data_IF_921978348487
#
_entry.id   IF_921978348487
#
_cell.length_a   1.000
_cell.length_b   1.000
_cell.length_c   1.000
_cell.angle_alpha   90.00
_cell.angle_beta   90.00
_cell.angle_gamma   90.00
#
_symmetry.space_group_name_H-M   'P 1'
#
loop_
_entity.id
_entity.type
_entity.pdbx_description
1 polymer ?
#
# COMPACT_ATOMS: atom_id res chain seq x y z
N UNK A 1 0.46 -15.09 1.60
CA UNK A 1 -0.57 -16.03 0.79
C UNK A 1 0.18 -16.15 -0.32
N UNK A 2 0.36 -17.94 -0.29
CA UNK A 2 1.47 -18.02 -1.14
C UNK A 2 0.12 -18.65 -2.61
N UNK A 3 0.45 -17.57 -4.12
CA UNK A 3 0.38 -17.72 -5.05
C UNK A 3 0.84 -18.55 -5.91
N UNK A 4 0.40 -19.67 -6.57
CA UNK A 4 0.77 -20.29 -7.70
C UNK A 4 1.08 -19.34 -9.33
N UNK A 5 1.81 -19.04 -10.08
CA UNK A 5 1.60 -18.70 -11.26
C UNK A 5 1.33 -19.60 -12.39
N UNK A 6 0.12 -19.59 -13.00
CA UNK A 6 -0.39 -20.34 -14.37
C UNK A 6 0.51 -20.07 -15.65
N UNK A 7 1.41 -21.04 -16.04
CA UNK A 7 1.94 -21.05 -17.19
C UNK A 7 0.85 -21.62 -18.58
N UNK A 8 0.36 -20.99 -19.34
CA UNK A 8 -0.54 -21.75 -20.07
C UNK A 8 -0.18 -20.84 -21.47
N UNK A 9 0.38 -20.88 -22.40
CA UNK A 9 1.19 -20.94 -23.80
C UNK A 9 -0.26 -22.11 -23.98
N UNK A 10 -1.17 -21.58 -24.89
CA UNK A 10 -2.03 -22.46 -25.38
C UNK A 10 -2.33 -21.49 -26.64
N UNK A 11 -1.92 -21.61 -28.27
CA UNK A 11 -2.21 -21.47 -29.30
C UNK A 11 -3.32 -22.57 -29.93
N UNK A 12 -4.57 -21.77 -30.30
CA UNK A 12 -5.47 -22.79 -30.54
C UNK A 12 -5.80 -21.82 -31.99
N UNK A 13 -6.02 -22.84 -33.47
CA UNK A 13 -6.39 -22.20 -34.62
C UNK A 13 -7.55 -22.21 -35.14
N UNK A 14 -7.98 -21.50 -36.15
CA UNK A 14 -9.18 -21.72 -36.94
C UNK A 14 -11.03 -21.93 -36.57
N UNK A 15 -11.54 -20.55 -37.13
CA UNK A 15 -11.90 -20.24 -38.07
C UNK A 15 -12.80 -18.83 -38.19
N UNK A 16 -13.61 -18.43 -38.99
CA UNK A 16 -13.77 -17.31 -40.04
C UNK A 16 -15.12 -17.19 -39.40
N UNK A 17 -15.52 -15.89 -38.63
CA UNK A 17 -17.13 -15.49 -38.97
C UNK A 17 -16.95 -14.15 -38.63
N UNK A 18 -17.88 -12.98 -39.55
CA UNK A 18 -18.20 -11.99 -39.80
C UNK A 18 -18.52 -10.76 -38.45
N UNK A 19 -17.64 -9.41 -38.70
CA UNK A 19 -18.11 -8.37 -38.26
C UNK A 19 -19.28 -8.54 -37.10
N UNK A 20 -18.43 -7.98 -35.88
CA UNK A 20 -19.05 -7.46 -34.87
C UNK A 20 -17.75 -6.11 -34.61
N UNK A 21 -17.92 -4.73 -34.45
CA UNK A 21 -17.39 -3.90 -34.08
C UNK A 21 -16.31 -4.02 -32.57
N UNK A 22 -16.36 -5.30 -32.39
CA UNK A 22 -15.58 -5.61 -31.24
C UNK A 22 -14.46 -5.46 -31.34
N UNK A 23 -13.29 -4.86 -30.19
CA UNK A 23 -11.68 -4.75 -30.07
C UNK A 23 -11.24 -6.12 -29.58
N UNK A 24 -11.37 -7.16 -30.24
CA UNK A 24 -11.34 -8.49 -30.09
C UNK A 24 -9.48 -8.48 -30.17
N UNK A 25 -9.39 -8.75 -28.95
CA UNK A 25 -7.67 -8.82 -28.67
C UNK A 25 -7.47 -9.87 -28.03
N UNK A 26 -8.63 -11.05 -28.09
CA UNK A 26 -8.03 -12.36 -27.13
C UNK A 26 -7.86 -12.35 -26.14
N UNK A 27 -8.86 -11.47 -25.29
CA UNK A 27 -8.65 -11.39 -23.72
C UNK A 27 -10.09 -11.56 -23.37
N UNK A 28 -9.87 -12.19 -22.21
CA UNK A 28 -11.21 -12.15 -20.58
C UNK A 28 -10.48 -11.26 -20.11
N UNK A 29 -11.26 -9.93 -20.33
CA UNK A 29 -10.86 -8.52 -19.74
C UNK A 29 -11.71 -8.88 -17.98
N UNK A 30 -12.79 -9.55 -17.44
CA UNK A 30 -13.25 -10.04 -16.42
C UNK A 30 -13.15 -10.86 -15.48
N UNK A 31 -12.21 -11.89 -16.01
CA UNK A 31 -11.58 -12.82 -15.20
C UNK A 31 -10.03 -13.08 -14.51
N UNK A 32 -9.95 -13.33 -13.18
CA UNK A 32 -8.34 -13.56 -12.96
C UNK A 32 -7.76 -14.80 -13.37
N UNK A 33 -7.38 -14.51 -14.31
CA UNK A 33 -6.04 -15.78 -14.96
C UNK A 33 -4.77 -15.76 -14.54
N UNK A 34 -3.80 -14.65 -14.10
CA UNK A 34 -2.65 -14.75 -13.94
C UNK A 34 -2.14 -15.70 -12.79
N UNK A 35 -3.30 -16.46 -11.97
CA UNK A 35 -2.59 -17.64 -10.59
C UNK A 35 -4.04 -18.13 -10.45
N UNK A 36 -3.43 -19.33 -9.14
CA UNK A 36 -4.41 -19.64 -8.31
C UNK A 36 -3.75 -20.00 -7.20
N UNK A 37 -5.15 -19.80 -6.09
CA UNK A 37 -4.53 -19.77 -4.71
C UNK A 37 -4.60 -21.34 -4.42
N UNK A 38 -3.59 -21.56 -3.29
CA UNK A 38 -3.60 -23.10 -2.70
C UNK A 38 -4.85 -23.15 -1.57
N UNK A 39 -5.13 -21.93 -0.65
CA UNK A 39 -6.12 -21.65 -0.22
C UNK A 39 -7.25 -20.91 -0.32
N UNK A 40 -8.91 -21.28 -0.30
CA UNK A 40 -9.84 -20.89 -0.82
C UNK A 40 -9.81 -20.59 -2.14
N UNK A 41 -9.20 -20.86 -3.05
CA UNK A 41 -9.45 -20.35 -4.75
C UNK A 41 -10.27 -19.94 -5.54
N UNK A 42 -11.10 -20.81 -5.75
CA UNK A 42 -12.67 -20.06 -6.29
C UNK A 42 -12.80 -18.59 -5.32
N UNK A 43 -12.92 -18.60 -4.04
CA UNK A 43 -13.29 -17.10 -3.14
C UNK A 43 -12.43 -16.00 -3.78
N UNK A 44 -10.52 -16.19 -3.84
CA UNK A 44 -9.93 -15.51 -4.32
C UNK A 44 -10.06 -15.10 -5.88
N UNK A 45 -10.35 -15.80 -6.64
CA UNK A 45 -10.67 -15.37 -8.08
C UNK A 45 -12.21 -14.41 -7.89
N UNK A 46 -12.88 -15.22 -7.88
CA UNK A 46 -14.43 -14.09 -7.51
C UNK A 46 -14.14 -13.23 -6.92
N UNK A 47 -13.59 -12.66 -6.15
CA UNK A 47 -13.30 -11.38 -5.51
C UNK A 47 -12.27 -10.65 -6.19
N UNK A 48 -11.70 -10.94 -7.43
CA UNK A 48 -11.33 -10.71 -8.60
C UNK A 48 -11.46 -10.35 -9.42
N UNK A 49 -12.56 -10.84 -10.00
CA UNK A 49 -14.10 -10.36 -11.08
C UNK A 49 -14.24 -9.08 -11.01
N UNK A 50 -14.03 -8.38 -11.95
CA UNK A 50 -14.49 -6.98 -12.38
C UNK A 50 -15.17 -7.02 -13.34
N UNK A 51 -16.88 -6.66 -13.12
CA UNK A 51 -17.96 -6.11 -13.92
C UNK A 51 -17.92 -4.46 -14.55
N UNK A 52 -17.69 -4.99 -15.92
CA UNK A 52 -17.47 -3.28 -16.31
C UNK A 52 -17.76 -3.10 -17.95
N UNK A 53 -17.55 -2.06 -18.81
CA UNK A 53 -18.14 -2.18 -19.82
C UNK A 53 -16.55 -1.47 -20.75
N UNK A 54 -15.42 -2.98 -20.99
CA UNK A 54 -14.28 -3.27 -21.72
C UNK A 54 -14.02 -2.27 -23.20
N UNK A 55 -15.00 -1.96 -23.68
CA UNK A 55 -15.58 -1.32 -25.19
C UNK A 55 -15.53 0.40 -25.19
N UNK A 56 -16.24 0.31 -23.65
CA UNK A 56 -16.38 1.60 -22.90
C UNK A 56 -15.14 2.31 -22.53
N UNK A 57 -14.23 1.24 -21.62
CA UNK A 57 -13.16 1.71 -21.60
C UNK A 57 -12.26 2.12 -23.12
N UNK A 58 -12.03 1.14 -23.71
CA UNK A 58 -11.26 1.32 -25.20
C UNK A 58 -11.67 2.71 -25.67
N UNK A 59 -13.05 2.84 -26.00
CA UNK A 59 -13.42 4.52 -26.40
C UNK A 59 -13.01 5.51 -25.56
N UNK A 60 -12.91 5.46 -24.11
CA UNK A 60 -12.43 6.15 -23.75
C UNK A 60 -10.27 6.63 -23.24
N UNK A 61 -9.97 5.24 -23.31
CA UNK A 61 -8.58 5.99 -23.66
C UNK A 61 -8.65 5.93 -25.23
N UNK A 62 -9.18 5.85 -26.43
CA UNK A 62 -9.00 7.07 -27.78
C UNK A 62 -9.33 8.35 -27.36
N UNK A 63 -10.65 8.48 -26.68
CA UNK A 63 -11.29 9.98 -26.42
C UNK A 63 -10.02 11.08 -25.86
N UNK A 64 -9.20 10.03 -24.95
CA UNK A 64 -7.88 11.07 -24.26
C UNK A 64 -6.86 10.86 -25.12
N UNK A 65 -6.97 10.38 -26.11
CA UNK A 65 -5.93 10.68 -27.26
C UNK A 65 -6.27 10.72 -28.56
N UNK A 66 -6.54 12.19 -28.86
CA UNK A 66 -7.25 12.36 -29.91
C UNK A 66 -6.02 12.46 -31.23
N UNK A 67 -4.93 12.13 -31.23
CA UNK A 67 -3.81 11.49 -31.99
C UNK A 67 -4.08 10.26 -32.34
N UNK A 68 -4.56 9.50 -31.28
CA UNK A 68 -4.74 7.95 -31.91
C UNK A 68 -6.05 7.64 -32.71
N UNK A 69 -6.11 6.93 -33.64
CA UNK A 69 -6.92 6.68 -34.60
C UNK A 69 -7.71 5.17 -34.13
N UNK A 70 -6.87 4.33 -33.51
CA UNK A 70 -6.89 3.07 -33.04
C UNK A 70 -5.81 2.17 -32.01
N UNK A 71 -6.50 1.41 -31.28
CA UNK A 71 -5.67 0.30 -30.37
C UNK A 71 -5.32 -0.64 -31.36
N UNK A 72 -3.91 -0.75 -31.30
CA UNK A 72 -3.46 -1.52 -32.09
C UNK A 72 -3.30 -3.37 -31.28
N UNK A 73 -3.50 -2.81 -29.94
CA UNK A 73 -3.22 -4.13 -29.17
C UNK A 73 -3.08 -3.81 -27.51
N UNK A 74 -3.54 -4.96 -26.88
CA UNK A 74 -4.10 -4.60 -25.37
C UNK A 74 -3.30 -5.65 -24.72
N UNK A 75 -2.52 -5.33 -23.27
CA UNK A 75 -2.17 -6.60 -22.65
C UNK A 75 -2.64 -6.24 -21.59
N UNK A 76 -3.21 -7.76 -21.04
CA UNK A 76 -3.75 -7.48 -19.72
C UNK A 76 -2.69 -7.88 -18.72
N UNK A 77 -2.45 -7.42 -17.57
CA UNK A 77 -1.40 -7.69 -16.33
C UNK A 77 -2.60 -7.47 -14.98
N UNK A 78 -2.57 -8.64 -13.91
CA UNK A 78 -3.18 -8.98 -12.87
C UNK A 78 -1.90 -8.76 -11.75
N UNK A 79 -2.37 -8.00 -11.11
CA UNK A 79 -1.74 -8.32 -9.52
C UNK A 79 -2.34 -8.51 -8.16
N UNK A 80 -1.88 -8.52 -7.20
CA UNK A 80 -2.84 -8.61 -6.11
C UNK A 80 -4.25 -7.66 -5.80
N UNK A 81 -4.15 -6.54 -6.32
CA UNK A 81 -4.81 -5.75 -5.81
C UNK A 81 -5.62 -5.16 -7.15
N UNK A 82 -5.02 -4.71 -8.32
CA UNK A 82 -5.44 -4.12 -9.42
C UNK A 82 -5.48 -5.32 -10.97
N UNK A 83 -6.16 -4.62 -11.44
CA UNK A 83 -6.28 -5.39 -13.07
C UNK A 83 -5.63 -4.32 -13.81
N UNK A 84 -4.83 -4.34 -14.62
CA UNK A 84 -4.28 -3.11 -15.34
C UNK A 84 -4.35 -4.11 -17.02
N UNK A 85 -4.49 -2.99 -17.79
CA UNK A 85 -4.38 -3.04 -19.42
C UNK A 85 -3.49 -1.94 -19.69
N UNK A 86 -2.54 -2.25 -20.46
CA UNK A 86 -1.98 -1.30 -21.23
C UNK A 86 -2.10 -1.59 -22.45
N UNK A 87 -2.36 -0.52 -22.93
CA UNK A 87 -3.26 -0.14 -24.48
C UNK A 87 -1.68 0.17 -25.77
N UNK A 88 -1.30 -0.13 -26.38
CA UNK A 88 -0.68 0.18 -27.38
C UNK A 88 -1.73 1.12 -28.55
N UNK A 89 -1.02 2.44 -28.80
CA UNK A 89 -2.10 2.86 -30.10
C UNK A 89 -1.16 2.88 -31.38
N UNK A 90 -1.88 2.84 -32.32
CA UNK A 90 -1.43 3.23 -33.84
C UNK A 90 -0.32 4.41 -34.18
N UNK A 91 -0.17 5.35 -33.06
CA UNK A 91 0.64 6.53 -32.94
C UNK A 91 1.62 5.99 -32.40
N UNK A 92 2.04 4.80 -31.57
CA UNK A 92 3.24 4.37 -31.10
C UNK A 92 3.48 4.53 -29.38
N UNK A 93 2.15 5.54 -29.06
CA UNK A 93 1.97 5.97 -27.33
C UNK A 93 1.22 4.65 -26.95
N UNK A 94 1.63 4.15 -25.13
CA UNK A 94 1.28 3.42 -24.39
C UNK A 94 0.53 4.23 -23.23
N UNK A 95 -0.44 3.74 -22.99
CA UNK A 95 -2.04 3.87 -22.29
C UNK A 95 -2.22 2.65 -21.24
N UNK A 96 -2.07 3.31 -19.75
CA UNK A 96 -2.22 2.32 -18.80
C UNK A 96 -3.65 2.59 -18.15
N UNK A 97 -4.30 1.59 -18.31
CA UNK A 97 -5.39 1.75 -17.72
C UNK A 97 -5.52 0.62 -16.15
N UNK A 98 -6.02 1.13 -14.73
CA UNK A 98 -5.67 0.35 -14.03
C UNK A 98 -7.34 -0.20 -13.38
N UNK A 99 -7.78 -0.81 -12.47
CA UNK A 99 -9.30 -0.78 -12.29
C UNK A 99 -8.88 -1.75 -10.56
N UNK A 100 -9.12 -1.13 -9.34
CA UNK A 100 -9.24 -2.16 -8.64
C UNK A 100 -10.39 -2.91 -8.18
N UNK A 101 -9.61 -4.12 -7.48
CA UNK A 101 -10.25 -5.14 -7.18
C UNK A 101 -10.64 -4.56 -5.92
N UNK A 102 -11.81 -4.98 -5.76
CA UNK A 102 -12.73 -4.78 -4.12
C UNK A 102 -12.18 -5.51 -3.22
N UNK A 103 -11.05 -5.95 -3.15
CA UNK A 103 -9.67 -6.39 -2.20
C UNK A 103 -8.76 -5.10 -2.03
N UNK A 104 -8.80 -4.27 -2.92
CA UNK A 104 -7.76 -3.01 -3.23
C UNK A 104 -7.50 -2.01 -1.74
N UNK A 105 -8.83 -2.01 -1.29
CA UNK A 105 -9.50 -0.96 -0.25
C UNK A 105 -10.65 -0.82 0.01
N UNK A 106 -11.02 0.33 0.94
CA UNK A 106 -12.16 0.89 1.11
C UNK A 106 -12.79 1.46 -0.91
N UNK A 107 -13.75 1.26 -0.95
CA UNK A 107 -14.54 1.86 -2.51
C UNK A 107 -14.36 3.44 -2.43
N UNK A 108 -14.05 3.82 -3.79
CA UNK A 108 -14.13 4.95 -4.03
C UNK A 108 -12.66 5.41 -3.82
N UNK A 109 -12.95 5.46 -2.17
CA UNK A 109 -11.51 5.90 -1.11
C UNK A 109 -10.02 5.96 -1.75
N UNK A 110 -10.16 4.57 -2.11
CA UNK A 110 -8.84 3.84 -2.62
C UNK A 110 -8.13 4.72 -4.01
N UNK A 111 -9.10 4.69 -4.42
CA UNK A 111 -8.66 5.31 -6.34
C UNK A 111 -8.39 7.17 -5.48
N UNK A 112 -9.41 7.25 -5.87
CA UNK A 112 -9.28 9.19 -5.10
C UNK A 112 -8.13 9.41 -4.43
N UNK A 113 -7.68 8.44 -3.09
CA UNK A 113 -6.56 8.90 -2.47
C UNK A 113 -5.20 8.73 -2.82
N UNK A 114 -5.12 7.49 -4.22
CA UNK A 114 -4.11 7.42 -5.09
C UNK A 114 -4.00 8.55 -6.19
N UNK A 115 -4.91 9.02 -6.31
CA UNK A 115 -4.98 10.02 -7.93
C UNK A 115 -4.96 11.36 -6.70
N UNK A 116 -5.12 11.75 -5.57
CA UNK A 116 -4.83 12.95 -5.03
C UNK A 116 -3.23 12.98 -4.91
N UNK A 117 -2.60 12.00 -4.30
CA UNK A 117 -1.38 11.33 -4.01
C UNK A 117 -0.69 11.48 -4.99
N UNK A 118 -0.52 11.57 -6.24
CA UNK A 118 -0.08 11.41 -7.58
C UNK A 118 -0.11 12.94 -8.16
N UNK A 119 -0.87 13.45 -7.83
CA UNK A 119 -1.31 14.77 -8.27
C UNK A 119 -0.74 15.60 -7.33
N UNK A 120 -0.45 15.35 -5.80
CA UNK A 120 -0.03 16.37 -5.16
C UNK A 120 1.29 16.16 -5.34
N UNK A 121 2.44 15.15 -5.12
CA UNK A 121 3.67 14.58 -5.97
C UNK A 121 3.74 15.54 -6.80
N UNK A 122 3.56 15.69 -7.90
CA UNK A 122 3.65 16.30 -9.20
C UNK A 122 3.38 17.75 -9.28
N UNK A 123 2.96 18.06 -8.15
CA UNK A 123 2.57 19.48 -7.59
C UNK A 123 3.74 19.92 -6.85
N UNK A 124 4.81 19.10 -6.10
CA UNK A 124 4.98 19.79 -4.95
C UNK A 124 6.78 19.18 -4.96
N UNK A 125 6.77 18.04 -5.73
CA UNK A 125 7.98 17.54 -5.75
C UNK A 125 8.70 17.41 -7.61
N UNK A 126 9.79 16.84 -8.31
CA UNK A 126 10.34 16.26 -8.96
C UNK A 126 10.35 14.87 -9.83
N UNK A 127 9.90 13.93 -8.67
CA UNK A 127 9.76 13.02 -9.29
C UNK A 127 9.12 12.57 -10.47
N UNK A 128 9.58 11.75 -10.55
CA UNK A 128 8.95 11.00 -12.34
C UNK A 128 7.86 10.21 -12.25
N UNK A 129 6.57 10.93 -12.10
CA UNK A 129 5.47 9.85 -11.98
C UNK A 129 4.66 10.41 -13.19
N UNK A 130 4.37 9.30 -13.83
CA UNK A 130 3.47 9.34 -14.86
C UNK A 130 1.75 10.06 -15.21
N UNK A 131 1.87 10.42 -15.95
CA UNK A 131 0.59 11.85 -15.88
C UNK A 131 -0.40 10.83 -16.03
N UNK A 132 -2.05 11.47 -14.73
CA UNK A 132 -2.71 10.70 -15.12
C UNK A 132 -3.71 11.71 -16.16
N UNK A 133 -4.41 10.96 -16.83
CA UNK A 133 -5.34 11.52 -18.51
C UNK A 133 -6.38 11.34 -17.68
N UNK A 134 -7.17 10.32 -17.01
CA UNK A 134 -8.47 10.41 -16.45
C UNK A 134 -8.65 9.37 -14.96
N UNK A 135 -9.81 9.54 -14.56
CA UNK A 135 -9.99 8.69 -13.21
C UNK A 135 -11.46 8.56 -13.00
N UNK A 136 -12.03 7.24 -12.46
CA UNK A 136 -13.03 7.56 -11.84
C UNK A 136 -13.10 6.81 -10.39
N UNK A 137 -13.28 7.55 -8.84
CA UNK A 137 -13.70 6.84 -8.12
C UNK A 137 -15.02 5.99 -7.63
N UNK A 138 -16.26 6.56 -9.00
CA UNK A 138 -17.71 6.05 -8.88
C UNK A 138 -17.77 5.20 -9.86
N UNK A 139 -18.29 4.03 -9.27
CA UNK A 139 -18.49 3.13 -10.64
C UNK A 139 -19.82 2.90 -10.63
N UNK A 140 -20.88 3.75 -10.04
CA UNK A 140 -22.27 3.89 -9.66
C UNK A 140 -22.95 5.25 -10.60
N UNK A 141 -21.85 6.16 -10.52
CA UNK A 141 -22.21 7.59 -11.65
C UNK A 141 -22.05 7.45 -13.11
N UNK A 142 -23.59 8.17 -13.06
CA UNK A 142 -24.05 8.04 -14.55
C UNK A 142 -23.69 8.72 -15.98
N UNK A 143 -21.85 9.08 -15.07
CA UNK A 143 -21.25 9.84 -16.32
C UNK A 143 -19.65 8.45 -16.33
N UNK A 144 -20.25 7.52 -15.42
CA UNK A 144 -18.55 6.54 -15.60
C UNK A 144 -19.29 5.41 -16.78
N UNK A 145 -19.14 5.69 -17.88
CA UNK A 145 -19.91 4.67 -19.01
C UNK A 145 -19.04 3.29 -18.94
N UNK A 146 -17.64 3.33 -18.22
CA UNK A 146 -16.85 2.32 -17.78
C UNK A 146 -17.51 0.99 -17.00
N UNK A 147 -18.57 1.49 -16.35
CA UNK A 147 -19.15 1.00 -14.42
C UNK A 147 -18.06 0.87 -13.83
N UNK A 148 -17.34 0.98 -13.76
CA UNK A 148 -15.89 0.50 -12.88
C UNK A 148 -15.31 1.59 -11.78
N UNK A 149 -14.53 1.69 -11.16
CA UNK A 149 -13.45 2.29 -10.60
C UNK A 149 -12.50 2.29 -11.29
N UNK A 150 -11.45 3.69 -12.26
CA UNK A 150 -10.78 3.19 -12.57
C UNK A 150 -9.66 4.40 -12.19
N UNK A 151 -8.34 4.60 -12.93
CA UNK A 151 -6.91 5.20 -13.46
C UNK A 151 -6.53 5.12 -14.64
N UNK A 152 -6.68 5.97 -15.24
CA UNK A 152 -6.09 5.82 -16.84
C UNK A 152 -4.88 7.28 -17.37
N UNK A 153 -3.63 6.74 -17.13
CA UNK A 153 -2.68 7.00 -17.28
C UNK A 153 -1.37 7.10 -18.23
N UNK A 154 -0.29 7.67 -18.64
CA UNK A 154 0.29 7.45 -19.30
C UNK A 154 1.15 6.01 -19.17
N UNK A 155 1.39 5.32 -19.72
CA UNK A 155 2.48 4.44 -19.72
C UNK A 155 4.23 4.97 -19.19
N UNK A 156 4.64 4.94 -17.88
CA UNK A 156 6.03 5.12 -17.26
C UNK A 156 7.23 4.99 -18.36
N UNK A 157 7.94 5.90 -18.92
CA UNK A 157 9.34 6.11 -19.97
C UNK A 157 9.66 5.06 -19.47
N UNK A 158 11.13 4.34 -20.32
CA UNK A 158 12.27 3.99 -19.72
C UNK A 158 11.73 2.37 -19.83
N UNK A 159 12.24 1.33 -18.99
CA UNK A 159 12.45 0.00 -18.70
C UNK A 159 12.48 -0.21 -17.13
N UNK A 160 11.59 -1.56 -16.76
CA UNK A 160 11.06 -2.09 -15.41
C UNK A 160 13.00 -1.84 -14.76
N UNK A 161 13.30 -1.25 -13.37
CA UNK A 161 14.54 -1.93 -12.84
C UNK A 161 14.63 -2.96 -12.90
N UNK A 162 13.35 -3.75 -12.44
CA UNK A 162 13.49 -5.05 -11.85
C UNK A 162 14.27 -6.38 -13.52
N UNK A 163 14.13 -6.06 -14.74
CA UNK A 163 14.60 -6.43 -15.70
C UNK A 163 16.39 -6.00 -16.30
N UNK A 164 16.50 -4.80 -15.97
CA UNK A 164 18.18 -4.75 -15.82
C UNK A 164 18.93 -4.78 -14.67
N UNK A 165 18.45 -5.07 -13.60
CA UNK A 165 19.00 -5.53 -12.26
C UNK A 165 20.35 -6.20 -12.20
N UNK A 166 19.86 -7.50 -12.89
CA UNK A 166 20.82 -8.29 -12.93
C UNK A 166 21.95 -8.21 -13.88
N UNK A 167 21.70 -7.80 -14.72
CA UNK A 167 23.06 -7.27 -15.66
C UNK A 167 24.04 -5.92 -15.69
N UNK A 168 23.50 -5.42 -14.54
CA UNK A 168 23.88 -3.99 -14.12
C UNK A 168 25.50 -4.34 -12.84
N UNK A 169 26.49 -3.44 -13.46
CA UNK A 169 27.52 -3.65 -12.92
C UNK A 169 27.19 -2.93 -11.50
N UNK A 170 28.01 -3.83 -10.56
CA UNK A 170 28.50 -2.96 -9.00
C UNK A 170 28.05 -1.69 -9.13
N UNK A 171 29.03 -0.81 -9.79
CA UNK A 171 29.09 0.90 -9.83
C UNK A 171 27.53 1.48 -10.04
N UNK A 172 27.20 0.88 -11.25
CA UNK A 172 25.55 1.55 -11.79
C UNK A 172 24.52 0.99 -10.56
N UNK A 173 25.33 -0.61 -9.93
CA UNK A 173 24.31 -0.63 -8.68
C UNK A 173 23.93 0.34 -7.61
N UNK A 174 24.80 0.90 -7.55
CA UNK A 174 25.02 2.07 -6.51
C UNK A 174 24.79 3.23 -6.62
N UNK A 175 24.87 3.62 -7.88
CA UNK A 175 24.54 5.15 -9.00
C UNK A 175 22.77 4.88 -9.19
N UNK A 176 22.69 3.83 -9.31
CA UNK A 176 20.68 3.58 -9.54
C UNK A 176 20.05 3.92 -8.10
N UNK A 177 21.15 3.29 -6.89
CA UNK A 177 20.41 3.17 -5.42
C UNK A 177 20.61 5.18 -4.82
N UNK A 178 21.49 5.18 -5.33
CA UNK A 178 21.73 7.29 -5.34
C UNK A 178 20.31 7.69 -5.76
N UNK A 179 20.06 7.64 -7.31
CA UNK A 179 19.22 8.18 -7.97
C UNK A 179 18.22 7.98 -7.06
N UNK A 180 17.50 6.79 -7.00
CA UNK A 180 16.31 6.80 -6.48
C UNK A 180 15.90 6.80 -4.99
N UNK A 181 17.14 7.33 -3.81
CA UNK A 181 16.86 7.94 -3.01
C UNK A 181 16.93 9.08 -3.02
N UNK A 182 17.68 9.94 -3.89
CA UNK A 182 17.72 11.66 -4.40
C UNK A 182 16.11 12.11 -4.33
N UNK A 183 15.10 10.94 -5.41
CA UNK A 183 13.82 10.81 -5.80
C UNK A 183 12.50 10.85 -4.28
N UNK A 184 13.54 10.26 -3.45
CA UNK A 184 12.70 9.63 -1.94
C UNK A 184 13.07 10.91 -1.22
N UNK A 185 13.84 11.07 -1.39
CA UNK A 185 14.05 12.65 -0.73
C UNK A 185 13.27 13.63 -0.45
N UNK A 186 12.88 14.24 -1.89
CA UNK A 186 11.85 15.01 -2.17
C UNK A 186 10.53 14.96 -1.77
N UNK A 187 10.03 13.60 -1.44
CA UNK A 187 8.91 12.73 -1.23
C UNK A 187 9.04 12.89 0.52
N UNK A 188 10.17 12.68 1.20
CA UNK A 188 10.38 12.67 3.01
C UNK A 188 10.53 14.37 3.26
N UNK A 189 11.14 15.15 2.26
CA UNK A 189 11.06 16.30 2.40
C UNK A 189 9.47 17.08 3.26
N UNK A 190 8.56 16.82 2.68
CA UNK A 190 7.17 17.39 2.38
C UNK A 190 7.23 16.80 4.08
N UNK A 191 6.17 18.37 4.45
CA UNK A 191 5.61 18.31 5.62
C UNK A 191 4.29 17.58 6.04
N UNK A 192 3.23 17.98 7.00
CA UNK A 192 2.38 17.35 7.10
C UNK A 192 1.83 17.81 8.38
N UNK A 193 0.67 18.06 8.72
CA UNK A 193 -0.33 18.34 9.96
C UNK A 193 -0.84 17.28 10.62
N UNK A 194 -0.91 16.13 10.48
CA UNK A 194 -1.37 15.22 10.40
C UNK A 194 -1.40 13.75 9.88
N UNK A 195 -1.59 12.34 10.21
CA UNK A 195 -1.68 11.21 9.79
C UNK A 195 -2.59 10.95 8.79
N UNK A 196 -2.95 10.01 8.26
CA UNK A 196 -3.95 9.41 7.09
C UNK A 196 -4.05 9.51 5.37
N UNK A 197 -4.41 9.64 4.59
CA UNK A 197 -4.10 9.43 3.49
C UNK A 197 -4.64 11.05 2.86
N UNK A 198 -3.48 11.13 1.56
CA UNK A 198 -4.37 12.68 0.41
C UNK A 198 -5.76 11.84 -0.08
N UNK A 199 -6.73 13.48 -0.42
CA UNK A 199 -7.67 13.33 -0.98
C UNK A 199 -7.78 14.91 -1.40
N UNK A 200 -8.74 14.87 -2.62
CA UNK A 200 -8.99 16.32 -2.82
C UNK A 200 -10.17 16.71 -1.79
N UNK A 201 -9.94 18.12 -1.51
CA UNK A 201 -11.25 18.86 -0.82
C UNK A 201 -12.50 19.03 -1.29
N UNK A 202 -12.60 18.85 -2.26
CA UNK A 202 -14.50 18.27 -2.58
C UNK A 202 -14.36 16.81 -2.92
N UNK A 203 -13.42 15.78 -2.78
CA UNK A 203 -13.57 14.34 -3.43
C UNK A 203 -14.55 13.59 -1.86
N UNK A 204 -13.90 12.19 -2.13
CA UNK A 204 -15.32 10.95 -1.02
C UNK A 204 -15.34 10.95 0.73
N UNK A 205 -14.27 11.41 1.28
CA UNK A 205 -14.38 11.36 2.71
C UNK A 205 -14.93 12.18 3.44
N UNK A 206 -15.59 12.27 4.67
CA UNK A 206 -16.82 13.29 5.31
C UNK A 206 -16.08 14.57 5.85
N UNK A 207 -16.91 15.92 6.03
CA UNK A 207 -16.25 16.97 5.66
C UNK A 207 -15.55 16.57 7.19
N UNK A 208 -16.13 16.38 8.41
CA UNK A 208 -16.01 16.16 9.91
C UNK A 208 -14.16 15.39 9.69
N UNK A 209 -14.12 14.30 8.81
CA UNK A 209 -12.96 13.50 8.78
C UNK A 209 -12.06 13.44 7.92
N UNK A 210 -11.83 15.17 7.51
CA UNK A 210 -10.33 15.84 6.61
C UNK A 210 -10.04 17.09 7.54
N UNK A 211 -8.70 17.20 7.01
CA UNK A 211 -7.59 18.18 7.47
C UNK A 211 -7.27 18.84 6.43
N UNK A 212 -7.48 19.90 6.11
CA UNK A 212 -6.60 21.16 5.01
C UNK A 212 -5.31 20.76 4.96
N UNK A 213 -4.59 20.74 4.14
CA UNK A 213 -3.47 20.54 3.63
C UNK A 213 -2.76 22.20 2.89
N UNK A 214 -3.47 22.29 2.40
CA UNK A 214 -3.37 23.42 1.13
C UNK A 214 -3.75 22.91 -0.57
N UNK A 215 -3.81 23.90 -1.15
CA UNK A 215 -4.20 24.33 -2.45
C UNK A 215 -5.92 23.28 -2.71
N UNK A 216 -5.95 22.35 -3.51
CA UNK A 216 -6.93 21.94 -3.28
C UNK A 216 -6.88 20.38 -2.83
N UNK A 217 -6.01 20.11 -1.57
CA UNK A 217 -5.63 18.61 -1.06
C UNK A 217 -6.08 18.91 0.46
N UNK A 218 -6.47 17.56 1.19
CA UNK A 218 -6.26 17.68 2.34
C UNK A 218 -6.07 15.93 3.17
N UNK A 219 -5.78 16.07 4.17
CA UNK A 219 -5.59 14.47 4.55
C UNK A 219 -6.94 13.63 5.54
N UNK A 220 -7.47 12.92 4.84
CA UNK A 220 -8.42 12.17 4.94
C UNK A 220 -8.26 10.36 5.95
N UNK A 221 -9.69 9.78 5.47
CA UNK A 221 -8.76 9.00 6.81
C UNK A 221 -8.33 7.47 5.52
N UNK A 222 -7.30 6.95 6.21
CA UNK A 222 -6.38 5.87 5.86
C UNK A 222 -6.91 5.18 5.29
N UNK A 223 -6.12 4.92 3.99
CA UNK A 223 -6.80 3.89 3.25
C UNK A 223 -6.00 2.60 3.55
N UNK A 224 -4.97 2.54 4.13
CA UNK A 224 -4.33 0.88 3.90
C UNK A 224 -5.37 -0.40 4.64
N UNK A 225 -4.68 -0.99 4.17
CA UNK A 225 -5.06 -2.51 4.74
C UNK A 225 -5.49 -2.57 6.83
N UNK A 226 -4.47 -1.94 7.41
CA UNK A 226 -4.47 -1.76 8.70
C UNK A 226 -5.62 -1.29 9.52
N UNK A 227 -6.34 -0.43 8.73
CA UNK A 227 -7.50 0.38 9.00
C UNK A 227 -9.15 -0.10 8.52
N UNK A 228 -8.48 -0.68 7.65
CA UNK A 228 -9.39 -1.38 6.58
C UNK A 228 -9.41 -3.16 6.22
N UNK A 229 -10.34 -3.62 6.97
CA UNK A 229 -10.39 -5.41 7.03
C UNK A 229 -10.84 -5.41 5.06
N UNK A 230 -9.92 -5.46 4.54
CA UNK A 230 -10.67 -5.62 3.01
C UNK A 230 -9.97 -7.26 2.56
N UNK A 231 -9.74 -8.13 3.36
CA UNK A 231 -9.72 -9.54 3.27
C UNK A 231 -10.52 -10.42 2.84
N UNK A 232 -10.49 -11.08 1.70
CA UNK A 232 -11.07 -12.05 1.57
C UNK A 232 -11.75 -13.02 1.91
N UNK A 233 -12.88 -12.82 2.41
CA UNK A 233 -13.94 -14.04 3.32
C UNK A 233 -14.02 -13.58 4.64
N UNK A 234 -13.24 -12.53 5.21
CA UNK A 234 -13.23 -11.94 6.29
C UNK A 234 -14.35 -11.24 6.09
N UNK A 235 -15.42 -11.54 7.49
CA UNK A 235 -16.45 -9.76 7.57
C UNK A 235 -15.44 -8.83 7.78
N UNK A 236 -15.65 -8.01 7.09
CA UNK A 236 -14.86 -6.57 7.01
C UNK A 236 -14.15 -6.02 8.15
N UNK A 237 -15.97 -5.42 9.35
CA UNK A 237 -15.96 -5.15 10.64
C UNK A 237 -16.82 -5.77 11.85
N UNK A 238 -17.17 -5.68 12.93
CA UNK A 238 -17.25 -6.25 13.92
C UNK A 238 -18.00 -4.27 14.66
N UNK A 239 -19.45 -4.09 14.35
CA UNK A 239 -19.53 -2.92 15.09
C UNK A 239 -19.23 -3.20 16.78
N UNK A 240 -18.42 -3.61 17.57
CA UNK A 240 -18.31 -2.91 18.84
C UNK A 240 -17.58 -2.32 19.03
N UNK A 241 -16.58 -1.55 18.08
CA UNK A 241 -16.36 0.12 18.50
C UNK A 241 -16.42 0.94 17.00
N UNK A 242 -16.49 2.16 16.82
CA UNK A 242 -16.80 3.37 16.46
C UNK A 242 -15.34 2.92 15.53
N UNK A 243 -15.61 2.85 13.73
CA UNK A 243 -14.77 2.90 13.34
C UNK A 243 -13.83 4.42 13.16
N UNK A 244 -12.42 3.64 13.75
CA UNK A 244 -11.40 5.21 13.90
C UNK A 244 -10.41 4.84 12.64
N UNK A 245 -10.77 5.43 11.52
CA UNK A 245 -9.94 5.76 10.31
C UNK A 245 -8.98 6.79 9.80
N UNK A 246 -8.90 7.31 11.25
CA UNK A 246 -8.37 8.96 11.03
C UNK A 246 -9.10 10.20 10.39
N UNK A 247 -8.03 11.16 10.05
CA UNK A 247 -7.35 11.50 9.93
C UNK A 247 -6.93 12.10 11.72
N UNK A 248 -5.59 12.00 12.20
CA UNK A 248 -5.38 11.42 13.66
C UNK A 248 -3.79 13.08 13.28
N UNK A 249 -4.09 14.00 14.35
CA UNK A 249 -3.15 14.81 15.04
C UNK A 249 -2.14 14.89 15.39
N UNK A 250 -2.10 13.75 15.91
CA UNK A 250 -0.84 13.26 16.99
C UNK A 250 -0.70 12.14 17.09
N UNK A 251 0.29 11.25 17.83
CA UNK A 251 0.69 9.86 18.07
C UNK A 251 -0.25 8.93 18.89
N UNK A 252 -1.03 9.75 19.73
CA UNK A 252 -2.12 9.35 20.74
C UNK A 252 -3.13 8.79 19.91
N UNK A 253 -4.02 10.15 19.26
CA UNK A 253 -4.59 9.01 18.35
C UNK A 253 -4.27 8.58 17.20
N UNK A 254 -3.84 8.66 16.83
CA UNK A 254 -2.93 7.56 15.82
C UNK A 254 -3.22 6.44 16.42
N UNK A 255 -2.55 5.99 17.68
CA UNK A 255 -2.02 4.88 18.75
C UNK A 255 -3.66 4.09 18.96
N UNK A 256 -4.42 5.36 19.49
CA UNK A 256 -6.14 4.62 19.37
C UNK A 256 -6.82 4.32 18.15
N UNK A 257 -6.40 4.77 17.23
CA UNK A 257 -6.72 4.35 16.09
C UNK A 257 -6.07 2.53 15.83
N UNK A 258 -5.51 2.76 15.80
CA UNK A 258 -4.37 1.21 15.77
C UNK A 258 -5.80 0.25 16.65
N UNK A 259 -5.51 0.43 18.18
CA UNK A 259 -6.65 -0.31 18.93
C UNK A 259 -7.56 -0.13 18.14
N UNK A 260 -8.30 0.52 17.86
CA UNK A 260 -9.56 0.47 17.42
C UNK A 260 -10.16 -0.50 16.27
N UNK A 261 -8.98 -0.35 15.67
CA UNK A 261 -9.07 -1.75 14.39
C UNK A 261 -8.65 -2.53 14.66
N UNK A 262 -8.11 -3.58 16.16
CA UNK A 262 -7.83 -4.26 16.67
C UNK A 262 -8.63 -4.91 17.29
N UNK A 263 -9.76 -3.57 17.56
CA UNK A 263 -11.12 -3.96 18.43
C UNK A 263 -12.24 -4.56 17.54
N UNK A 264 -11.93 -3.35 16.28
CA UNK A 264 -13.26 -3.89 15.32
C UNK A 264 -13.47 -5.44 14.53
N UNK A 265 -11.62 -5.93 14.84
CA UNK A 265 -11.97 -7.18 13.73
C UNK A 265 -12.31 -8.65 15.02
N UNK A 266 -12.40 -8.00 16.12
CA UNK A 266 -12.90 -8.96 17.20
C UNK A 266 -14.68 -9.31 17.38
N UNK A 267 -14.62 -10.74 16.30
CA UNK A 267 -16.30 -11.47 16.12
C UNK A 267 -16.94 -11.34 17.67
N UNK A 268 -17.95 -10.54 17.42
CA UNK A 268 -19.26 -11.42 18.34
C UNK A 268 -18.97 -12.39 19.30
N UNK A 269 -18.51 -13.75 17.99
CA UNK A 269 -18.63 -14.71 18.67
C UNK A 269 -18.02 -15.45 17.90
N UNK A 270 -16.92 -16.65 18.51
CA UNK A 270 -16.09 -17.52 18.01
C UNK A 270 -16.95 -18.77 17.45
N UNK A 271 -17.21 -19.01 15.81
CA UNK A 271 -17.79 -20.08 16.15
C UNK A 271 -16.50 -21.36 15.53
N UNK A 272 -15.15 -21.12 16.00
CA UNK A 272 -14.51 -21.81 14.80
C UNK A 272 -13.25 -22.35 16.56
N UNK A 273 -14.16 -21.82 18.00
CA UNK A 273 -12.78 -22.03 18.88
C UNK A 273 -12.40 -23.31 19.01
N UNK A 274 -13.34 -24.35 18.75
CA UNK A 274 -12.51 -25.74 18.53
C UNK A 274 -11.59 -26.49 18.01
N UNK A 275 -11.93 -25.67 16.84
CA UNK A 275 -10.83 -25.47 15.98
C UNK A 275 -9.28 -24.65 15.85
N UNK A 276 -9.12 -23.49 16.65
CA UNK A 276 -8.49 -22.48 16.98
C UNK A 276 -7.36 -23.42 17.96
N UNK A 277 -5.94 -22.82 17.19
CA UNK A 277 -4.75 -23.27 17.89
C UNK A 277 -5.27 -22.58 19.70
N UNK A 278 -4.63 -23.27 20.64
CA UNK A 278 -5.10 -22.93 22.23
C UNK A 278 -4.15 -21.58 22.51
N UNK A 279 -3.22 -21.20 21.60
CA UNK A 279 -2.12 -20.13 21.87
C UNK A 279 -3.10 -18.84 21.44
N UNK A 280 -4.33 -19.16 20.44
CA UNK A 280 -5.15 -18.10 19.81
C UNK A 280 -5.46 -16.95 21.04
N UNK A 281 -6.55 -17.69 22.08
CA UNK A 281 -7.08 -17.05 23.01
C UNK A 281 -8.41 -16.50 23.14
N UNK A 282 -9.00 -16.20 23.66
CA UNK A 282 -10.38 -16.38 23.54
C UNK A 282 -10.48 -14.88 23.39
N UNK A 283 -11.96 -14.34 22.81
CA UNK A 283 -12.39 -13.00 22.01
C UNK A 283 -12.43 -11.96 23.44
N UNK A 284 -12.45 -12.16 24.65
CA UNK A 284 -12.33 -11.84 26.04
C UNK A 284 -11.13 -11.06 25.86
N UNK A 285 -10.11 -12.60 26.04
CA UNK A 285 -8.38 -12.09 26.48
C UNK A 285 -8.10 -11.11 25.45
N UNK A 286 -8.51 -10.64 23.78
CA UNK A 286 -7.77 -10.13 23.20
C UNK A 286 -8.26 -8.48 23.27
N UNK A 287 -9.59 -8.37 24.05
CA UNK A 287 -10.49 -7.67 24.53
C UNK A 287 -9.65 -6.61 25.84
N UNK A 288 -9.30 -7.65 26.41
CA UNK A 288 -8.52 -7.48 27.51
C UNK A 288 -6.96 -6.89 27.00
N UNK A 289 -6.01 -7.43 26.65
CA UNK A 289 -4.78 -7.24 25.89
C UNK A 289 -5.06 -5.96 25.21
N UNK A 290 -5.87 -5.50 24.04
CA UNK A 290 -5.91 -4.26 23.96
C UNK A 290 -6.31 -2.98 24.49
N UNK A 291 -7.03 -3.54 25.44
CA UNK A 291 -7.26 -2.65 26.53
C UNK A 291 -5.88 -2.29 27.33
N UNK A 292 -5.16 -3.09 27.68
CA UNK A 292 -4.20 -2.80 28.08
C UNK A 292 -2.95 -2.31 27.33
N UNK A 293 -3.24 -2.67 25.98
CA UNK A 293 -2.01 -2.25 25.18
C UNK A 293 -2.18 -0.77 24.59
N UNK A 294 -3.93 0.01 25.18
CA UNK A 294 -4.20 1.37 24.47
C UNK A 294 -3.36 2.64 25.75
N UNK A 295 -3.83 1.63 27.04
CA UNK A 295 -2.97 1.95 28.44
C UNK A 295 -1.18 2.24 28.07
N UNK A 296 -0.60 1.00 27.52
CA UNK A 296 1.00 1.31 27.34
C UNK A 296 1.48 2.31 26.12
N UNK A 297 0.47 2.16 24.99
CA UNK A 297 0.73 3.11 24.18
C UNK A 297 0.51 4.33 24.20
N UNK A 298 -0.45 4.55 24.40
CA UNK A 298 -0.68 5.91 25.51
C UNK A 298 0.72 6.78 26.40
N UNK A 299 0.92 6.13 27.18
CA UNK A 299 2.26 6.19 28.12
C UNK A 299 3.47 6.51 27.37
N UNK A 300 4.00 5.45 26.34
CA UNK A 300 5.05 5.90 25.06
C UNK A 300 4.44 7.05 24.66
N UNK A 301 3.57 7.31 24.07
CA UNK A 301 2.99 8.25 23.30
C UNK A 301 3.70 9.61 23.67
N UNK A 302 3.45 9.88 25.42
CA UNK A 302 4.02 11.27 25.77
C UNK A 302 5.43 11.08 26.38
N UNK A 303 6.42 10.29 25.49
CA UNK A 303 7.74 9.94 25.48
C UNK A 303 8.29 11.16 24.14
N UNK A 304 8.84 12.18 24.32
CA UNK A 304 9.57 12.98 23.32
C UNK A 304 10.44 11.95 22.21
N UNK A 305 10.88 10.65 22.67
CA UNK A 305 11.68 10.04 21.60
C UNK A 305 10.91 9.67 20.72
N UNK A 306 9.13 8.96 21.36
CA UNK A 306 8.99 8.74 20.19
C UNK A 306 7.71 9.80 19.79
N UNK A 307 7.99 10.50 20.38
CA UNK A 307 7.02 11.82 19.36
C UNK A 307 8.18 12.59 18.36
N UNK A 308 9.01 12.76 18.75
CA UNK A 308 10.02 13.06 17.64
C UNK A 308 10.39 11.74 16.61
N UNK A 309 10.37 10.81 16.70
CA UNK A 309 10.23 9.74 15.95
C UNK A 309 8.89 9.01 15.05
N UNK A 310 7.94 10.00 15.73
CA UNK A 310 6.59 9.70 14.78
C UNK A 310 6.23 10.91 13.82
N UNK A 311 7.01 11.75 13.58
CA UNK A 311 6.93 12.86 12.69
C UNK A 311 6.32 12.38 11.47
N UNK A 312 5.15 13.08 11.38
CA UNK A 312 4.26 12.75 9.88
C UNK A 312 4.84 12.94 8.52
N UNK A 313 4.98 11.74 7.93
CA UNK A 313 5.89 11.69 6.55
C UNK A 313 5.33 10.56 5.62
N UNK A 314 5.24 11.03 4.62
CA UNK A 314 4.93 10.07 3.62
C UNK A 314 5.82 9.08 2.34
N UNK A 315 5.99 7.90 2.47
CA UNK A 315 6.90 7.11 1.67
C UNK A 315 6.02 6.63 0.76
N UNK A 316 6.68 5.60 -0.53
CA UNK A 316 6.35 4.61 -1.26
C UNK A 316 6.31 3.75 -0.30
N UNK A 317 4.32 3.06 -0.74
CA UNK A 317 4.33 2.22 0.45
C UNK A 317 4.21 0.37 -0.17
N UNK A 318 5.13 0.66 -1.25
CA UNK A 318 5.56 -1.05 -2.53
C UNK A 318 7.30 -0.03 -3.27
N UNK A 319 7.89 0.14 -2.63
CA UNK A 319 9.28 0.27 -3.34
C UNK A 319 10.30 -0.60 -3.31
N UNK A 320 9.99 -1.70 -4.85
CA UNK A 320 10.39 -2.48 -5.20
C UNK A 320 10.50 -2.77 -7.42
N UNK A 321 11.67 -3.14 -7.18
CA UNK A 321 12.36 -2.89 -8.62
C UNK A 321 11.25 -2.78 -9.82
N UNK A 322 10.29 -3.83 -9.59
CA UNK A 322 9.00 -3.65 -10.43
C UNK A 322 8.25 -2.63 -11.22
N UNK A 323 8.17 -1.65 -9.97
CA UNK A 323 7.92 -0.36 -9.65
C UNK A 323 8.43 1.22 -9.97
N UNK A 324 9.60 0.45 -10.11
CA UNK A 324 10.83 1.59 -10.66
C UNK A 324 11.26 1.48 -12.25
N UNK A 325 10.84 2.60 -12.85
CA UNK A 325 11.32 2.58 -14.36
C UNK A 325 13.00 3.52 -14.52
N UNK A 326 13.59 3.07 -15.16
CA UNK A 326 15.08 3.95 -14.97
C UNK A 326 15.24 4.07 -16.58
N UNK A 327 16.00 5.13 -17.64
CA UNK A 327 16.79 5.17 -18.64
C UNK A 327 17.14 3.70 -19.15
N UNK A 328 16.91 3.85 -20.82
CA UNK A 328 17.41 2.42 -21.31
C UNK A 328 18.74 2.47 -20.91
N UNK A 329 19.44 4.11 -21.37
CA UNK A 329 20.97 4.25 -21.81
C UNK A 329 21.68 4.22 -20.56
N UNK A 330 20.80 5.12 -19.49
CA UNK A 330 21.53 5.22 -18.49
C UNK A 330 20.27 4.74 -17.35
N UNK A 331 21.22 3.28 -16.80
CA UNK A 331 20.26 2.91 -15.50
C UNK A 331 20.02 3.39 -14.34
N UNK A 332 21.05 4.76 -13.81
CA UNK A 332 20.89 5.64 -12.87
C UNK A 332 20.28 6.90 -12.62
N UNK A 333 19.52 7.04 -14.01
CA UNK A 333 18.25 8.07 -14.20
C UNK A 333 16.43 7.28 -13.87
N UNK A 334 16.51 7.65 -12.86
CA UNK A 334 15.12 7.42 -12.43
C UNK A 334 14.39 7.96 -13.86
N UNK A 335 13.33 7.08 -14.28
CA UNK A 335 11.95 7.38 -15.88
C UNK A 335 11.37 7.74 -14.71
N UNK A 336 10.65 6.59 -13.83
CA UNK A 336 8.68 6.89 -13.45
C UNK A 336 9.02 6.11 -12.00
N UNK A 337 8.19 6.60 -10.96
CA UNK A 337 8.49 6.10 -10.01
C UNK A 337 6.32 5.53 -9.88
N UNK A 338 6.07 4.19 -10.29
CA UNK A 338 4.31 3.96 -10.49
C UNK A 338 3.89 3.28 -9.18
N UNK A 339 2.65 3.07 -8.91
CA UNK A 339 1.97 2.25 -7.71
C UNK A 339 1.88 3.05 -6.23
N UNK A 340 1.60 4.13 -6.62
CA UNK A 340 0.89 4.97 -5.51
C UNK A 340 -0.34 4.40 -4.35
N UNK A 341 -0.42 3.46 -4.86
CA UNK A 341 -1.69 2.87 -3.82
C UNK A 341 -1.32 2.61 -2.37
N UNK A 342 -2.20 3.15 -1.67
CA UNK A 342 -2.23 3.03 -0.49
C UNK A 342 -1.36 3.56 0.27
N UNK A 343 -0.46 4.39 -0.55
CA UNK A 343 0.38 5.52 -0.07
C UNK A 343 -0.25 6.53 0.98
N UNK A 344 0.08 6.39 2.20
CA UNK A 344 -0.27 7.39 3.67
C UNK A 344 0.70 8.40 4.19
N UNK A 345 0.37 9.22 4.76
CA UNK A 345 1.22 9.99 5.86
C UNK A 345 0.94 8.94 7.12
N UNK A 346 2.09 8.54 7.69
CA UNK A 346 2.60 7.41 8.59
C UNK A 346 3.32 8.26 9.80
N UNK A 347 3.87 7.80 11.13
CA UNK A 347 4.58 7.64 11.86
C UNK A 347 5.80 7.07 11.12
N UNK A 348 7.18 8.10 10.49
CA UNK A 348 8.20 7.87 10.04
C UNK A 348 9.11 6.53 10.46
N UNK A 349 8.41 5.53 11.70
CA UNK A 349 8.87 4.31 12.19
C UNK A 349 8.59 3.25 11.69
N UNK A 350 7.22 3.67 10.94
CA UNK A 350 6.85 2.57 9.72
C UNK A 350 7.50 2.18 8.48
N UNK A 351 8.12 2.71 8.06
CA UNK A 351 8.98 2.70 6.84
C UNK A 351 10.40 2.61 7.58
N UNK A 352 10.66 3.36 8.42
CA UNK A 352 12.32 2.86 9.03
C UNK A 352 13.38 2.11 8.58
N UNK A 353 12.17 0.57 9.29
CA UNK A 353 12.95 -1.18 9.01
C UNK A 353 12.72 -1.20 7.56
N UNK A 354 12.19 -0.87 7.24
CA UNK A 354 11.83 -1.64 5.30
C UNK A 354 13.22 -1.39 4.61
N UNK A 355 13.23 -2.14 4.04
CA UNK A 355 15.05 -2.64 2.49
C UNK A 355 14.19 -3.06 1.90
N UNK A 356 14.03 -2.63 0.67
CA UNK A 356 13.82 -2.85 -0.57
C UNK A 356 14.80 -3.11 -1.44
N UNK A 357 14.19 -4.47 -2.02
CA UNK A 357 14.26 -5.87 -2.72
C UNK A 357 15.57 -5.61 -3.60
N UNK A 358 16.10 -4.18 -3.73
CA UNK A 358 17.03 -4.16 -4.54
C UNK A 358 18.58 -3.85 -3.89
N UNK A 359 18.14 -3.86 -2.46
CA UNK A 359 19.58 -3.54 -1.11
C UNK A 359 19.59 -4.67 -0.61
N UNK A 360 18.45 -5.55 -0.58
CA UNK A 360 18.57 -6.85 0.21
C UNK A 360 20.11 -7.49 -0.57
N UNK A 361 20.67 -8.43 0.44
CA UNK A 361 22.04 -9.10 0.42
C UNK A 361 22.16 -9.90 -1.16
N UNK A 362 22.43 -9.83 -1.92
CA UNK A 362 22.35 -11.17 -3.12
C UNK A 362 22.89 -12.78 -2.48
N UNK A 363 22.60 -13.37 -3.44
CA UNK A 363 22.77 -14.63 -2.97
C UNK A 363 24.87 -14.80 -2.99
N UNK A 364 25.28 -14.37 -3.50
CA UNK A 364 27.09 -13.98 -3.88
C UNK A 364 27.28 -12.89 -2.60
N UNK A 365 26.27 -12.62 -1.19
CA UNK A 365 27.20 -11.91 -0.52
C UNK A 365 27.77 -10.56 -0.30
N UNK A 366 27.70 -10.38 -1.58
CA UNK A 366 28.11 -8.49 -1.69
C UNK A 366 27.06 -7.43 -0.80
N UNK A 367 27.47 -7.03 -0.55
CA UNK A 367 26.55 -6.13 0.64
C UNK A 367 26.76 -4.93 0.13
N UNK A 368 27.21 -4.51 -0.79
CA UNK A 368 27.74 -3.22 -1.50
C UNK A 368 25.96 -2.18 -1.22
N UNK A 369 25.11 -2.79 -2.07
CA UNK A 369 23.77 -2.32 -2.00
C UNK A 369 23.11 -1.73 -1.11
N UNK A 370 23.27 -2.63 0.23
CA UNK A 370 22.83 -2.37 1.36
C UNK A 370 23.22 -1.35 1.93
N UNK A 371 24.97 -1.14 1.93
CA UNK A 371 25.36 -0.07 2.18
C UNK A 371 25.11 1.09 1.85
N UNK A 372 25.28 1.43 0.34
CA UNK A 372 24.68 2.24 -0.65
C UNK A 372 23.28 2.93 -0.08
N UNK A 373 22.37 2.06 -0.13
CA UNK A 373 21.38 2.58 0.50
C UNK A 373 21.04 3.13 2.49
N UNK A 374 21.56 2.50 2.93
CA UNK A 374 22.01 2.60 4.74
C UNK A 374 22.47 4.04 4.44
N UNK A 375 23.07 3.87 3.57
CA UNK A 375 24.40 5.27 3.50
C UNK A 375 23.45 6.51 2.79
N UNK A 376 23.18 6.51 1.75
CA UNK A 376 21.65 7.57 1.06
C UNK A 376 20.79 7.81 2.03
N UNK A 377 19.80 6.61 2.75
CA UNK A 377 19.02 6.70 3.40
C UNK A 377 19.46 7.80 4.88
N UNK A 378 20.70 7.15 5.13
CA UNK A 378 21.10 8.59 6.59
C UNK A 378 21.13 9.73 6.13
N UNK A 379 22.51 10.35 5.35
CA UNK A 379 22.19 11.43 4.38
C UNK A 379 20.60 12.00 3.54
N UNK A 380 20.36 11.65 2.82
CA UNK A 380 19.10 12.13 2.49
C UNK A 380 17.81 12.09 2.80
N UNK A 381 17.81 11.12 3.62
CA UNK A 381 16.26 11.16 4.76
C UNK A 381 16.43 10.91 5.88
N UNK A 382 16.95 12.01 6.60
CA UNK A 382 17.35 11.54 8.07
C UNK A 382 16.19 11.46 9.18
N UNK A 383 14.84 12.25 8.48
CA UNK A 383 13.87 11.66 9.20
C UNK A 383 12.91 10.34 9.50
N UNK A 384 13.45 9.39 8.10
CA UNK A 384 13.62 7.87 8.32
C UNK A 384 14.74 7.06 9.01
N UNK A 385 16.08 8.03 9.13
CA UNK A 385 16.99 6.80 9.45
C UNK A 385 17.05 6.99 10.83
N UNK A 386 16.61 8.54 11.69
CA UNK A 386 16.65 8.50 12.87
C UNK A 386 15.85 7.52 13.68
N UNK A 387 14.60 7.22 13.46
CA UNK A 387 13.94 5.65 13.99
C UNK A 387 14.68 4.69 13.97
N UNK A 388 14.72 4.25 12.82
CA UNK A 388 16.12 2.90 12.00
C UNK A 388 17.29 2.79 12.95
N UNK A 389 17.58 3.92 13.67
CA UNK A 389 19.00 3.57 15.13
C UNK A 389 18.02 3.51 16.22
N UNK A 390 17.31 3.99 16.41
CA UNK A 390 16.86 3.50 17.81
C UNK A 390 16.22 1.72 18.08
N UNK A 391 16.25 1.65 19.37
CA UNK A 391 15.67 0.11 19.68
C UNK A 391 14.22 -0.09 19.03
N UNK A 392 14.19 -1.21 17.88
CA UNK A 392 12.91 -1.41 17.63
C UNK A 392 12.11 -2.25 18.13
N UNK A 393 12.04 -2.40 19.82
CA UNK A 393 11.25 -2.80 20.67
C UNK A 393 10.60 -1.25 21.39
N UNK A 394 10.66 -0.17 21.09
CA UNK A 394 10.04 1.01 21.18
C UNK A 394 8.76 1.18 20.23
N UNK A 395 8.89 0.08 18.98
CA UNK A 395 8.25 0.62 18.03
C UNK A 395 7.08 -0.98 17.95
N UNK A 396 7.38 -1.86 18.47
CA UNK A 396 7.09 -3.36 18.39
C UNK A 396 5.51 -3.37 18.63
N UNK A 397 5.24 -2.72 20.07
CA UNK A 397 4.01 -2.65 20.31
C UNK A 397 2.20 -1.93 19.59
N UNK A 398 3.42 -0.69 18.66
CA UNK A 398 2.27 0.02 17.81
C UNK A 398 1.99 -0.88 16.66
N UNK A 399 3.41 -1.92 16.10
CA UNK A 399 3.15 -2.80 14.91
C UNK A 399 2.37 -3.81 14.46
N UNK A 400 1.95 -4.19 16.24
CA UNK A 400 1.53 -5.60 15.99
C UNK A 400 -0.21 -5.43 16.41
N UNK A 401 -0.11 -4.59 17.74
CA UNK A 401 -2.06 -4.21 18.26
C UNK A 401 -2.63 -4.49 17.54
N UNK A 402 -3.41 -3.64 16.26
CA UNK A 402 -3.97 -4.35 15.18
C UNK A 402 -4.22 -5.45 15.14
N UNK A 403 -3.33 -6.11 14.86
CA UNK A 403 -3.51 -7.57 14.66
C UNK A 403 -3.83 -8.99 15.42
N UNK A 404 -3.87 -8.54 16.78
CA UNK A 404 -4.30 -9.67 17.96
C UNK A 404 -5.00 -10.44 17.46
N UNK A 405 -6.12 -10.40 16.81
CA UNK A 405 -7.33 -11.16 16.22
C UNK A 405 -7.03 -11.95 15.43
N UNK A 406 -5.84 -11.83 14.16
CA UNK A 406 -5.17 -12.37 13.49
C UNK A 406 -4.26 -13.43 13.79
N UNK A 407 -3.31 -12.64 14.56
CA UNK A 407 -1.74 -13.55 14.83
C UNK A 407 -2.10 -13.99 16.15
N UNK A 408 -3.25 -14.09 16.66
CA UNK A 408 -3.55 -15.15 18.29
C UNK A 408 -2.95 -13.74 19.55
N UNK A 409 -3.73 -14.26 20.55
CA UNK A 409 -3.50 -13.39 21.97
C UNK A 409 -2.03 -13.30 21.92
N UNK A 410 -1.51 -14.70 22.16
CA UNK A 410 0.11 -14.95 22.56
C UNK A 410 1.08 -13.48 21.91
N UNK A 411 0.89 -13.36 20.48
CA UNK A 411 1.95 -12.61 20.00
C UNK A 411 2.12 -11.05 20.62
N UNK A 412 0.50 -10.09 20.74
CA UNK A 412 0.60 -9.00 21.18
C UNK A 412 0.83 -9.14 22.39
N UNK A 413 0.43 -10.11 23.56
CA UNK A 413 1.12 -10.40 25.19
C UNK A 413 2.12 -10.88 25.68
N UNK A 414 3.13 -11.53 24.48
CA UNK A 414 4.63 -11.10 24.78
C UNK A 414 5.30 -9.95 24.57
N UNK A 415 5.09 -8.99 23.42
CA UNK A 415 4.92 -7.93 23.18
C UNK A 415 5.44 -6.74 24.16
N UNK A 416 3.78 -6.77 24.73
CA UNK A 416 3.90 -6.13 26.55
C UNK A 416 4.54 -6.77 27.33
N UNK A 417 4.73 -8.25 27.40
CA UNK A 417 5.53 -8.52 28.76
C UNK A 417 6.44 -8.16 28.48
N UNK A 418 7.33 -8.44 27.08
CA UNK A 418 8.72 -7.43 26.78
C UNK A 418 8.57 -6.17 27.18
N UNK A 419 8.04 -5.12 26.60
CA UNK A 419 7.36 -3.80 26.66
C UNK A 419 7.55 -3.19 28.21
N UNK A 420 6.90 -4.16 28.78
CA UNK A 420 7.07 -4.06 30.50
C UNK A 420 7.91 -4.39 31.12
N UNK A 421 8.82 -5.20 30.83
CA UNK A 421 10.11 -5.94 31.33
C UNK A 421 11.05 -5.07 31.12
N UNK A 422 11.28 -5.00 30.34
CA UNK A 422 12.27 -3.88 29.61
C UNK A 422 11.85 -1.96 29.89
N UNK A 423 10.93 -1.75 30.40
CA UNK A 423 10.31 -0.44 30.73
C UNK A 423 11.95 0.26 30.69
N UNK A 424 12.47 0.32 31.68
CA UNK A 424 13.34 1.01 32.73
C UNK A 424 14.94 1.09 31.37
N UNK A 425 14.88 -0.12 30.94
CA UNK A 425 15.99 -0.26 29.96
C UNK A 425 15.58 0.11 28.34
N UNK A 426 14.60 0.48 28.00
CA UNK A 426 13.91 1.75 27.04
C UNK A 426 14.16 2.86 27.17
N UNK A 427 14.33 3.20 28.38
CA UNK A 427 14.26 4.48 29.30
C UNK A 427 13.21 5.02 29.16
N UNK A 428 12.04 4.76 29.45
CA UNK A 428 10.86 5.10 30.14
C UNK A 428 10.59 5.72 31.54
N UNK A 429 10.37 6.52 32.11
CA UNK A 429 9.77 7.08 33.26
C UNK A 429 8.72 6.31 33.55
N UNK A 430 9.22 5.73 34.96
CA UNK A 430 8.13 5.47 36.57
C UNK A 430 7.74 3.80 35.47
N UNK A 431 6.85 3.46 35.61
CA UNK A 431 6.26 1.98 35.67
C UNK A 431 5.17 1.95 34.69
N UNK A 432 5.42 0.86 34.01
CA UNK A 432 4.90 0.24 32.94
C UNK A 432 3.12 0.08 32.84
N UNK A 433 2.23 0.79 32.21
CA UNK A 433 1.22 0.49 33.02
C UNK A 433 0.66 -0.91 32.72
N UNK A 434 1.48 -1.85 32.05
CA UNK A 434 0.77 -4.03 31.75
C UNK A 434 1.19 -4.30 32.86
N UNK A 435 0.51 -4.85 33.70
CA UNK A 435 0.83 -5.80 34.69
C UNK A 435 1.33 -6.97 34.53
N UNK A 436 2.86 -7.15 35.00
CA UNK A 436 3.13 -8.15 34.46
C UNK A 436 2.87 -9.59 35.37
N UNK A 437 2.73 -10.93 34.50
CA UNK A 437 2.62 -11.57 35.04
C UNK A 437 2.76 -12.35 36.60
N UNK A 438 2.22 -12.22 37.43
CA UNK A 438 2.74 -12.95 38.57
C UNK A 438 3.36 -14.33 38.22
N UNK A 439 4.72 -15.18 38.74
CA UNK A 439 5.17 -16.17 38.05
C UNK A 439 4.11 -17.12 39.24
N UNK A 440 3.78 -18.05 38.34
CA UNK A 440 3.03 -19.32 39.19
C UNK A 440 3.99 -19.35 39.99
#
# INVERSE_FOLDING_TARGET
>A
MLMLPVSSSFSFTILDKESDSSNDFNIDPHSYTSGRWLRHDKLQRESRYIKFDFDALCRRVLELTPEADAITACQKIEGGFNRVFIFHLNNAKRIVARLPFTLAGPARLTTASEVATVKYLQTKTRVPIPEILDWSDNATDDCNLVGSEYIIMEHADGVQLHQKWQSLAGDQKIRCIQGICENLKEVADLEFPSFGSLYYVNGPPDLDNRRPLGGNFCIGPHCGPRYWDCNVGEQRYYDIVRLNHGPWSNIVDYSDGLIDAGLSRLPPTDPNAGSRPSYHGTIQAHMNLLGHARKVLKQMSADPRIQGAATPLLFHPDLHKRNIFVSEDDPSIVSGIIDWQAASIEPAWWYADEVPDFAMPSESGSNLCLQAFEACTQFLTPRLAGPRLMNDNLFRPFRYSYRTWKDGAVALRDDLIATAQDWEELGFAGQCAYPLPTPK
#
